data_IF_290977236445
#
_entry.id   IF_290977236445
#
_cell.length_a   1.000
_cell.length_b   1.000
_cell.length_c   1.000
_cell.angle_alpha   90.00
_cell.angle_beta   90.00
_cell.angle_gamma   90.00
#
_symmetry.space_group_name_H-M   'P 1'
#
loop_
_entity.id
_entity.type
_entity.pdbx_description
1 polymer ?
2 non-polymer ?
3 water ?
#
# COMPACT_ATOMS: atom_id res chain seq x y z
N UNK A 25 4.60 23.71 -34.89
CA UNK A 25 6.05 23.78 -34.71
C UNK A 25 6.70 24.76 -35.68
N UNK A 26 6.60 24.49 -36.97
CA UNK A 26 7.17 25.37 -37.99
C UNK A 26 6.09 26.07 -38.81
N UNK A 27 4.84 25.99 -38.33
CA UNK A 27 3.70 26.63 -38.98
C UNK A 27 2.51 26.49 -38.02
N UNK A 28 1.77 27.57 -37.78
CA UNK A 28 0.62 27.47 -36.89
C UNK A 28 -0.62 27.16 -37.71
N UNK A 29 -1.27 26.06 -37.35
CA UNK A 29 -2.48 25.63 -38.02
C UNK A 29 -3.69 26.38 -37.48
N UNK A 30 -4.77 26.34 -38.24
CA UNK A 30 -6.04 26.94 -37.86
C UNK A 30 -6.53 26.36 -36.52
N UNK A 31 -6.89 27.23 -35.57
CA UNK A 31 -7.47 26.78 -34.30
C UNK A 31 -8.79 26.03 -34.47
N UNK A 32 -9.08 25.07 -33.60
CA UNK A 32 -10.43 24.48 -33.51
C UNK A 32 -11.44 25.52 -33.05
N UNK A 33 -12.68 25.39 -33.52
CA UNK A 33 -13.75 26.22 -33.04
C UNK A 33 -14.49 25.47 -31.93
N UNK A 34 -14.38 25.98 -30.69
CA UNK A 34 -14.89 25.30 -29.49
C UNK A 34 -16.15 25.97 -28.96
N UNK A 35 -16.95 25.22 -28.18
CA UNK A 35 -18.08 25.85 -27.47
C UNK A 35 -17.57 26.89 -26.47
N UNK A 36 -18.43 27.78 -25.99
CA UNK A 36 -17.99 28.78 -25.03
C UNK A 36 -17.76 28.18 -23.65
N UNK A 37 -16.86 28.78 -22.87
CA UNK A 37 -16.58 28.28 -21.53
C UNK A 37 -17.79 28.40 -20.61
N UNK A 38 -18.75 29.25 -20.98
CA UNK A 38 -19.97 29.42 -20.17
C UNK A 38 -20.87 28.19 -20.26
N UNK A 39 -20.75 27.42 -21.34
CA UNK A 39 -21.52 26.18 -21.45
C UNK A 39 -20.68 24.92 -21.26
N UNK A 40 -19.35 25.07 -21.25
CA UNK A 40 -18.47 23.90 -21.09
C UNK A 40 -17.14 24.33 -20.42
N UNK A 41 -17.02 24.08 -19.12
CA UNK A 41 -15.97 24.66 -18.27
C UNK A 41 -14.54 24.38 -18.72
N UNK A 42 -14.36 23.23 -19.34
CA UNK A 42 -13.01 22.75 -19.59
C UNK A 42 -12.27 23.56 -20.66
N UNK A 43 -12.98 24.37 -21.44
CA UNK A 43 -12.30 25.12 -22.50
C UNK A 43 -11.94 26.54 -22.05
N UNK A 44 -12.14 26.85 -20.77
CA UNK A 44 -11.59 28.08 -20.21
C UNK A 44 -10.10 28.17 -20.57
N UNK A 45 -9.64 29.34 -21.00
CA UNK A 45 -8.26 29.49 -21.47
C UNK A 45 -7.21 29.13 -20.39
N UNK A 46 -6.25 28.27 -20.75
CA UNK A 46 -5.11 27.99 -19.87
C UNK A 46 -4.42 29.27 -19.45
N UNK A 47 -4.06 29.36 -18.17
CA UNK A 47 -3.23 30.45 -17.68
C UNK A 47 -2.51 29.95 -16.44
N UNK A 48 -1.60 30.76 -15.91
CA UNK A 48 -0.95 30.45 -14.65
C UNK A 48 -1.92 30.47 -13.47
N UNK A 49 -3.14 30.97 -13.70
CA UNK A 49 -4.17 30.97 -12.67
C UNK A 49 -5.00 29.69 -12.62
N UNK A 50 -4.79 28.77 -13.55
CA UNK A 50 -5.54 27.54 -13.47
C UNK A 50 -4.76 26.28 -13.84
N UNK A 51 -3.59 26.42 -14.44
CA UNK A 51 -2.74 25.24 -14.67
C UNK A 51 -1.27 25.60 -14.78
N UNK A 52 -0.42 24.84 -14.09
CA UNK A 52 1.02 25.12 -14.11
C UNK A 52 1.81 23.83 -14.36
N UNK A 53 2.93 23.97 -15.05
CA UNK A 53 3.76 22.85 -15.45
C UNK A 53 5.15 22.92 -14.82
N UNK A 54 5.81 21.76 -14.69
CA UNK A 54 7.21 21.71 -14.25
C UNK A 54 8.14 22.15 -15.37
N UNK A 55 9.44 22.30 -15.06
CA UNK A 55 10.46 22.52 -16.09
C UNK A 55 11.58 21.50 -16.01
N UNK A 62 8.06 13.74 -24.26
CA UNK A 62 7.96 15.14 -24.63
C UNK A 62 6.71 15.81 -24.08
N UNK A 63 5.90 15.04 -23.34
CA UNK A 63 4.68 15.55 -22.75
C UNK A 63 4.99 16.43 -21.56
N UNK A 64 4.38 17.63 -21.51
CA UNK A 64 4.60 18.51 -20.36
C UNK A 64 4.20 17.84 -19.05
N UNK A 65 4.93 18.14 -17.99
CA UNK A 65 4.68 17.53 -16.69
C UNK A 65 3.87 18.49 -15.84
N UNK A 66 2.67 18.08 -15.45
CA UNK A 66 1.79 18.98 -14.72
C UNK A 66 2.24 19.16 -13.28
N UNK A 67 2.38 20.40 -12.86
CA UNK A 67 2.76 20.73 -11.49
C UNK A 67 1.51 20.92 -10.63
N UNK A 68 0.50 21.57 -11.19
CA UNK A 68 -0.73 21.77 -10.44
C UNK A 68 -1.80 22.40 -11.30
N UNK A 69 -3.01 22.52 -10.75
CA UNK A 69 -4.09 23.17 -11.49
C UNK A 69 -5.37 23.11 -10.69
N UNK A 70 -6.42 23.73 -11.22
CA UNK A 70 -7.74 23.51 -10.69
C UNK A 70 -8.11 22.06 -11.01
N UNK A 71 -9.05 21.49 -10.27
CA UNK A 71 -9.44 20.12 -10.57
C UNK A 71 -10.02 20.04 -11.98
N UNK A 72 -10.67 21.11 -12.44
CA UNK A 72 -11.22 21.11 -13.80
C UNK A 72 -10.11 20.97 -14.84
N UNK A 73 -9.02 21.72 -14.65
CA UNK A 73 -7.90 21.64 -15.57
C UNK A 73 -7.16 20.29 -15.46
N UNK A 74 -7.08 19.75 -14.26
CA UNK A 74 -6.48 18.42 -14.10
C UNK A 74 -7.28 17.38 -14.88
N UNK A 75 -8.60 17.46 -14.79
CA UNK A 75 -9.48 16.57 -15.54
C UNK A 75 -9.30 16.78 -17.04
N UNK A 76 -9.21 18.03 -17.48
CA UNK A 76 -9.03 18.31 -18.90
C UNK A 76 -7.79 17.60 -19.42
N UNK A 77 -6.68 17.75 -18.70
CA UNK A 77 -5.42 17.13 -19.13
C UNK A 77 -5.43 15.62 -18.96
N UNK A 78 -6.21 15.14 -18.01
CA UNK A 78 -6.40 13.70 -17.82
C UNK A 78 -7.02 13.06 -19.07
N UNK A 79 -7.77 13.88 -19.80
CA UNK A 79 -8.53 13.42 -20.96
C UNK A 79 -8.30 14.35 -22.15
N UNK A 80 -7.04 14.70 -22.36
CA UNK A 80 -6.68 15.78 -23.28
C UNK A 80 -6.88 15.37 -24.73
N UNK A 81 -7.37 16.28 -25.55
CA UNK A 81 -7.66 15.90 -26.94
C UNK A 81 -6.43 15.68 -27.82
N UNK A 82 -5.30 16.28 -27.47
CA UNK A 82 -4.14 16.27 -28.38
C UNK A 82 -3.25 15.03 -28.28
N UNK A 83 -3.28 14.32 -27.15
CA UNK A 83 -2.52 13.09 -27.00
C UNK A 83 -2.91 12.34 -25.73
N UNK A 84 -2.57 11.06 -25.69
CA UNK A 84 -2.70 10.23 -24.50
C UNK A 84 -1.61 10.58 -23.49
N UNK A 85 -1.89 10.29 -22.21
CA UNK A 85 -0.95 10.62 -21.15
C UNK A 85 -1.04 9.52 -20.07
N UNK A 86 -0.55 8.32 -20.40
CA UNK A 86 -0.73 7.17 -19.49
C UNK A 86 -0.06 7.34 -18.13
N UNK A 87 1.07 8.02 -18.07
CA UNK A 87 1.71 8.19 -16.77
C UNK A 87 0.84 9.06 -15.88
N UNK A 88 0.25 10.09 -16.46
CA UNK A 88 -0.62 10.97 -15.69
C UNK A 88 -1.89 10.25 -15.28
N UNK A 89 -2.47 9.46 -16.18
CA UNK A 89 -3.68 8.69 -15.84
C UNK A 89 -3.41 7.77 -14.64
N UNK A 90 -2.27 7.08 -14.68
CA UNK A 90 -1.94 6.16 -13.59
C UNK A 90 -1.76 6.88 -12.27
N UNK A 91 -0.97 7.96 -12.28
CA UNK A 91 -0.67 8.71 -11.06
C UNK A 91 -1.91 9.39 -10.53
N UNK A 92 -2.70 9.95 -11.44
CA UNK A 92 -3.96 10.57 -11.05
C UNK A 92 -4.86 9.55 -10.34
N UNK A 93 -5.04 8.37 -10.93
CA UNK A 93 -5.99 7.43 -10.33
C UNK A 93 -5.50 6.88 -9.00
N UNK A 94 -4.18 6.83 -8.82
CA UNK A 94 -3.61 6.40 -7.54
C UNK A 94 -3.81 7.46 -6.44
N UNK A 95 -3.72 8.73 -6.83
CA UNK A 95 -3.64 9.79 -5.82
C UNK A 95 -4.84 10.73 -5.70
N UNK A 96 -5.83 10.64 -6.58
CA UNK A 96 -6.82 11.72 -6.66
C UNK A 96 -7.66 11.89 -5.40
N UNK A 97 -7.75 10.85 -4.56
CA UNK A 97 -8.66 10.90 -3.42
C UNK A 97 -8.17 11.91 -2.40
N UNK A 98 -6.91 12.30 -2.52
CA UNK A 98 -6.31 13.34 -1.69
C UNK A 98 -6.70 14.77 -2.11
N UNK A 99 -7.39 14.92 -3.24
CA UNK A 99 -7.87 16.26 -3.64
C UNK A 99 -9.26 16.26 -4.28
N UNK A 100 -9.87 15.09 -4.42
CA UNK A 100 -11.15 15.01 -5.11
C UNK A 100 -11.88 13.74 -4.66
N UNK A 101 -13.19 13.82 -4.41
CA UNK A 101 -13.93 12.63 -3.99
C UNK A 101 -14.26 11.74 -5.19
N UNK A 102 -14.38 10.42 -4.97
CA UNK A 102 -14.76 9.49 -6.03
C UNK A 102 -16.05 9.89 -6.77
N UNK A 103 -17.11 10.27 -6.05
CA UNK A 103 -18.35 10.70 -6.68
C UNK A 103 -18.13 11.98 -7.51
N UNK A 104 -17.28 12.85 -6.99
CA UNK A 104 -16.93 14.11 -7.63
C UNK A 104 -16.17 13.84 -8.93
N UNK A 105 -15.23 12.89 -8.90
CA UNK A 105 -14.48 12.52 -10.09
C UNK A 105 -15.41 11.98 -11.18
N UNK A 106 -16.33 11.11 -10.79
CA UNK A 106 -17.31 10.58 -11.76
C UNK A 106 -18.14 11.72 -12.36
N UNK A 107 -18.59 12.66 -11.53
CA UNK A 107 -19.38 13.79 -12.04
C UNK A 107 -18.55 14.63 -13.02
N UNK A 108 -17.28 14.86 -12.68
CA UNK A 108 -16.40 15.63 -13.56
C UNK A 108 -16.18 14.93 -14.89
N UNK A 109 -16.05 13.61 -14.87
CA UNK A 109 -15.77 12.89 -16.12
C UNK A 109 -17.01 12.86 -17.01
N UNK A 110 -18.17 12.76 -16.38
CA UNK A 110 -19.43 12.81 -17.12
C UNK A 110 -19.62 14.21 -17.71
N UNK A 111 -19.35 15.25 -16.92
CA UNK A 111 -19.36 16.62 -17.39
C UNK A 111 -18.42 16.83 -18.59
N UNK A 112 -17.22 16.23 -18.50
CA UNK A 112 -16.24 16.30 -19.58
C UNK A 112 -16.78 15.64 -20.85
N UNK A 113 -17.54 14.57 -20.67
CA UNK A 113 -18.02 13.75 -21.79
C UNK A 113 -19.08 14.45 -22.59
N UNK A 114 -19.96 15.16 -21.90
CA UNK A 114 -21.15 15.72 -22.53
C UNK A 114 -20.81 17.08 -23.14
N UNK A 115 -20.06 17.03 -24.23
CA UNK A 115 -19.55 18.22 -24.87
C UNK A 115 -20.60 18.83 -25.79
N UNK A 116 -20.95 20.10 -25.57
CA UNK A 116 -21.90 20.77 -26.47
C UNK A 116 -21.18 21.24 -27.72
N UNK A 117 -21.87 21.27 -28.86
CA UNK A 117 -21.23 21.78 -30.07
C UNK A 117 -21.38 23.29 -30.09
N UNK A 118 -20.40 24.00 -30.69
CA UNK A 118 -20.49 25.46 -30.79
C UNK A 118 -21.79 25.87 -31.49
N UNK A 119 -22.30 27.06 -31.17
CA UNK A 119 -23.45 27.63 -31.89
C UNK A 119 -23.18 27.68 -33.39
N UNK A 120 -24.08 27.11 -34.20
CA UNK A 120 -23.91 27.23 -35.66
C UNK A 120 -23.84 28.69 -36.10
N UNK A 121 -22.95 28.97 -37.04
CA UNK A 121 -22.80 30.32 -37.57
C UNK A 121 -23.99 30.62 -38.50
N UNK A 122 -24.13 31.87 -38.92
CA UNK A 122 -25.23 32.22 -39.80
C UNK A 122 -25.17 31.46 -41.12
N UNK A 123 -23.96 31.33 -41.67
CA UNK A 123 -23.77 30.56 -42.90
C UNK A 123 -24.06 29.07 -42.70
N UNK A 124 -23.68 28.55 -41.54
CA UNK A 124 -24.02 27.18 -41.16
C UNK A 124 -25.52 26.95 -41.21
N UNK A 125 -26.27 27.90 -40.64
CA UNK A 125 -27.73 27.79 -40.54
C UNK A 125 -28.39 27.80 -41.91
N UNK A 126 -27.83 28.58 -42.83
CA UNK A 126 -28.29 28.60 -44.21
C UNK A 126 -28.15 27.22 -44.87
N UNK A 127 -26.94 26.67 -44.78
CA UNK A 127 -26.61 25.38 -45.39
C UNK A 127 -27.47 24.25 -44.85
N UNK A 128 -27.71 24.24 -43.54
CA UNK A 128 -28.56 23.24 -42.92
C UNK A 128 -30.00 23.32 -43.44
N UNK A 129 -30.52 24.54 -43.50
CA UNK A 129 -31.88 24.76 -43.96
C UNK A 129 -32.04 24.46 -45.45
N UNK A 130 -31.00 24.74 -46.22
CA UNK A 130 -30.98 24.42 -47.65
C UNK A 130 -31.17 22.91 -47.86
N UNK A 131 -30.56 22.13 -46.98
CA UNK A 131 -30.70 20.68 -47.00
C UNK A 131 -29.64 19.97 -47.83
N UNK A 132 -29.28 18.76 -47.41
CA UNK A 132 -28.37 17.89 -48.16
C UNK A 132 -27.00 18.53 -48.40
N UNK A 133 -26.61 19.44 -47.52
CA UNK A 133 -25.28 20.02 -47.54
C UNK A 133 -24.43 19.34 -46.46
N UNK A 134 -23.13 19.17 -46.73
CA UNK A 134 -22.24 18.64 -45.68
C UNK A 134 -22.20 19.60 -44.49
N UNK A 135 -21.94 19.09 -43.29
CA UNK A 135 -21.76 19.96 -42.12
C UNK A 135 -20.56 20.86 -42.35
N UNK A 136 -20.43 21.94 -41.58
CA UNK A 136 -19.36 22.90 -41.81
C UNK A 136 -18.00 22.24 -41.57
N UNK A 137 -16.98 22.73 -42.26
CA UNK A 137 -15.62 22.23 -42.07
C UNK A 137 -15.19 22.36 -40.61
N UNK A 138 -15.57 23.44 -39.95
CA UNK A 138 -15.20 23.66 -38.55
C UNK A 138 -15.88 22.65 -37.66
N UNK A 139 -17.13 22.32 -37.96
CA UNK A 139 -17.87 21.37 -37.12
C UNK A 139 -17.31 19.97 -37.31
N UNK A 140 -16.97 19.63 -38.55
CA UNK A 140 -16.34 18.33 -38.85
C UNK A 140 -15.04 18.17 -38.06
N UNK A 141 -14.18 19.19 -38.08
CA UNK A 141 -12.93 19.16 -37.33
C UNK A 141 -13.15 19.00 -35.84
N UNK A 142 -14.11 19.75 -35.32
CA UNK A 142 -14.42 19.71 -33.89
C UNK A 142 -14.85 18.29 -33.48
N UNK A 143 -15.74 17.68 -34.25
CA UNK A 143 -16.22 16.34 -33.91
C UNK A 143 -15.09 15.31 -33.97
N UNK A 144 -14.22 15.44 -34.96
CA UNK A 144 -13.18 14.47 -35.21
C UNK A 144 -11.95 14.67 -34.33
N UNK A 145 -11.54 15.93 -34.17
CA UNK A 145 -10.28 16.21 -33.49
C UNK A 145 -10.46 16.55 -32.02
N UNK A 146 -11.68 16.84 -31.60
CA UNK A 146 -11.88 17.20 -30.19
C UNK A 146 -12.83 16.25 -29.49
N UNK A 147 -14.06 16.21 -29.95
CA UNK A 147 -15.08 15.41 -29.27
C UNK A 147 -14.71 13.92 -29.20
N UNK A 148 -14.40 13.31 -30.33
CA UNK A 148 -14.15 11.86 -30.31
C UNK A 148 -12.90 11.51 -29.49
N UNK A 149 -11.77 12.21 -29.67
CA UNK A 149 -10.62 11.89 -28.81
C UNK A 149 -10.90 12.08 -27.33
N UNK A 150 -11.54 13.18 -26.93
CA UNK A 150 -11.81 13.40 -25.51
C UNK A 150 -12.71 12.29 -24.97
N UNK A 151 -13.76 11.97 -25.71
CA UNK A 151 -14.69 10.95 -25.23
C UNK A 151 -14.04 9.58 -25.10
N UNK A 152 -13.14 9.23 -26.02
CA UNK A 152 -12.40 7.98 -25.93
C UNK A 152 -11.43 7.99 -24.74
N UNK A 153 -10.79 9.14 -24.49
CA UNK A 153 -9.90 9.24 -23.33
C UNK A 153 -10.66 9.09 -22.02
N UNK A 154 -11.89 9.59 -21.97
CA UNK A 154 -12.72 9.40 -20.79
C UNK A 154 -13.02 7.92 -20.58
N UNK A 155 -13.41 7.23 -21.65
CA UNK A 155 -13.69 5.80 -21.53
C UNK A 155 -12.42 5.04 -21.11
N UNK A 156 -11.26 5.47 -21.58
CA UNK A 156 -9.99 4.88 -21.13
C UNK A 156 -9.79 5.07 -19.63
N UNK A 157 -10.06 6.27 -19.14
CA UNK A 157 -9.93 6.53 -17.70
C UNK A 157 -10.87 5.61 -16.90
N UNK A 158 -12.13 5.51 -17.33
CA UNK A 158 -13.09 4.60 -16.70
C UNK A 158 -12.53 3.17 -16.61
N UNK A 159 -11.99 2.69 -17.73
CA UNK A 159 -11.43 1.33 -17.82
C UNK A 159 -10.29 1.11 -16.82
N UNK A 160 -9.36 2.05 -16.74
CA UNK A 160 -8.28 1.96 -15.75
C UNK A 160 -8.80 2.08 -14.31
N UNK A 161 -9.83 2.90 -14.13
CA UNK A 161 -10.40 3.12 -12.81
C UNK A 161 -11.01 1.82 -12.26
N UNK A 162 -11.86 1.17 -13.05
CA UNK A 162 -12.47 -0.08 -12.58
C UNK A 162 -11.49 -1.26 -12.57
N UNK A 163 -10.48 -1.22 -13.42
CA UNK A 163 -9.50 -2.30 -13.46
C UNK A 163 -8.58 -2.27 -12.24
N UNK A 164 -8.07 -1.10 -11.90
CA UNK A 164 -7.00 -1.00 -10.91
C UNK A 164 -7.42 -0.42 -9.56
N UNK A 165 -8.65 0.09 -9.49
CA UNK A 165 -9.14 0.70 -8.26
C UNK A 165 -10.58 0.35 -7.98
N UNK A 166 -10.93 -0.92 -8.21
CA UNK A 166 -12.31 -1.31 -8.10
C UNK A 166 -12.86 -1.16 -6.67
N UNK A 167 -11.95 -1.11 -5.69
CA UNK A 167 -12.38 -0.90 -4.30
C UNK A 167 -13.18 0.39 -4.12
N UNK A 168 -12.94 1.41 -4.94
CA UNK A 168 -13.76 2.63 -4.88
C UNK A 168 -15.23 2.27 -5.06
N UNK A 169 -15.49 1.30 -5.93
CA UNK A 169 -16.85 0.93 -6.27
C UNK A 169 -17.43 -0.08 -5.28
N UNK A 170 -16.54 -0.86 -4.66
CA UNK A 170 -16.96 -1.81 -3.62
C UNK A 170 -17.39 -1.05 -2.37
N UNK A 171 -16.68 0.05 -2.08
CA UNK A 171 -16.94 0.89 -0.92
C UNK A 171 -18.13 1.80 -1.09
N UNK A 172 -18.55 2.02 -2.34
CA UNK A 172 -19.63 2.94 -2.61
C UNK A 172 -20.51 2.38 -3.72
N UNK A 173 -21.64 1.78 -3.33
CA UNK A 173 -22.52 1.14 -4.30
C UNK A 173 -23.15 2.12 -5.27
N UNK A 174 -23.44 3.33 -4.81
CA UNK A 174 -24.08 4.31 -5.69
C UNK A 174 -23.11 4.75 -6.77
N UNK A 175 -21.82 4.81 -6.44
CA UNK A 175 -20.80 5.16 -7.42
C UNK A 175 -20.84 4.20 -8.61
N UNK A 176 -20.90 2.90 -8.34
CA UNK A 176 -20.91 1.90 -9.41
C UNK A 176 -22.20 1.96 -10.21
N UNK A 177 -23.31 2.12 -9.52
CA UNK A 177 -24.60 2.24 -10.18
C UNK A 177 -24.64 3.46 -11.10
N UNK A 178 -24.10 4.58 -10.64
CA UNK A 178 -23.99 5.77 -11.49
C UNK A 178 -23.12 5.51 -12.72
N UNK A 179 -21.98 4.87 -12.51
CA UNK A 179 -21.09 4.60 -13.63
C UNK A 179 -21.78 3.69 -14.66
N UNK A 180 -22.36 2.60 -14.18
CA UNK A 180 -23.03 1.64 -15.07
C UNK A 180 -24.17 2.30 -15.82
N UNK A 181 -24.93 3.14 -15.13
CA UNK A 181 -26.03 3.84 -15.77
C UNK A 181 -25.50 4.75 -16.86
N UNK A 182 -24.41 5.46 -16.57
CA UNK A 182 -23.86 6.36 -17.56
C UNK A 182 -23.40 5.62 -18.81
N UNK A 183 -22.67 4.52 -18.66
CA UNK A 183 -22.12 3.87 -19.86
C UNK A 183 -23.21 3.19 -20.68
N UNK A 184 -24.34 2.87 -20.05
CA UNK A 184 -25.49 2.35 -20.79
C UNK A 184 -26.12 3.45 -21.66
N UNK A 185 -25.91 4.71 -21.27
CA UNK A 185 -26.49 5.84 -21.99
C UNK A 185 -25.65 6.27 -23.20
N UNK A 186 -24.45 5.73 -23.34
CA UNK A 186 -23.57 6.16 -24.43
C UNK A 186 -24.02 5.60 -25.78
N UNK A 187 -24.07 6.47 -26.79
CA UNK A 187 -24.51 6.11 -28.14
C UNK A 187 -23.35 5.94 -29.13
N UNK A 188 -23.62 5.23 -30.22
CA UNK A 188 -22.68 5.16 -31.32
C UNK A 188 -21.75 3.96 -31.30
N UNK A 189 -21.61 3.33 -32.46
CA UNK A 189 -20.79 2.12 -32.59
C UNK A 189 -19.31 2.39 -32.32
N UNK A 190 -18.90 3.65 -32.42
CA UNK A 190 -17.50 4.02 -32.24
C UNK A 190 -17.01 3.74 -30.82
N UNK A 191 -17.94 3.60 -29.88
CA UNK A 191 -17.58 3.43 -28.48
C UNK A 191 -18.12 2.17 -27.86
N UNK A 192 -18.90 1.41 -28.63
CA UNK A 192 -19.51 0.21 -28.08
C UNK A 192 -18.46 -0.80 -27.66
N UNK A 193 -17.35 -0.84 -28.39
CA UNK A 193 -16.21 -1.67 -28.01
C UNK A 193 -15.70 -1.27 -26.63
N UNK A 194 -15.58 0.04 -26.42
CA UNK A 194 -15.10 0.59 -25.15
C UNK A 194 -16.08 0.35 -24.01
N UNK A 195 -17.35 0.64 -24.25
CA UNK A 195 -18.38 0.46 -23.23
C UNK A 195 -18.46 -1.02 -22.80
N UNK A 196 -18.53 -1.92 -23.78
CA UNK A 196 -18.59 -3.36 -23.49
C UNK A 196 -17.34 -3.85 -22.77
N UNK A 197 -16.20 -3.26 -23.09
CA UNK A 197 -14.96 -3.60 -22.40
C UNK A 197 -15.01 -3.19 -20.92
N UNK A 198 -15.58 -2.02 -20.65
CA UNK A 198 -15.74 -1.56 -19.28
C UNK A 198 -16.72 -2.48 -18.53
N UNK A 199 -17.82 -2.83 -19.20
CA UNK A 199 -18.81 -3.75 -18.63
C UNK A 199 -18.18 -5.08 -18.28
N UNK A 200 -17.36 -5.61 -19.20
CA UNK A 200 -16.71 -6.90 -19.01
C UNK A 200 -15.81 -6.89 -17.78
N UNK A 201 -15.06 -5.81 -17.60
CA UNK A 201 -14.20 -5.69 -16.42
C UNK A 201 -15.04 -5.65 -15.16
N UNK A 202 -16.16 -4.92 -15.21
CA UNK A 202 -17.01 -4.82 -14.03
C UNK A 202 -17.62 -6.18 -13.70
N UNK A 203 -18.00 -6.94 -14.73
CA UNK A 203 -18.50 -8.29 -14.55
C UNK A 203 -17.50 -9.19 -13.83
N UNK A 204 -16.27 -9.21 -14.32
CA UNK A 204 -15.21 -10.01 -13.73
C UNK A 204 -14.92 -9.60 -12.28
N UNK A 205 -14.92 -8.31 -12.03
CA UNK A 205 -14.66 -7.80 -10.68
C UNK A 205 -15.76 -8.21 -9.69
N UNK A 206 -17.02 -8.12 -10.13
CA UNK A 206 -18.16 -8.42 -9.26
C UNK A 206 -18.19 -9.89 -8.85
N UNK A 207 -17.85 -10.78 -9.79
CA UNK A 207 -17.84 -12.20 -9.52
C UNK A 207 -16.86 -12.58 -8.41
N UNK A 208 -15.62 -12.15 -8.55
CA UNK A 208 -14.54 -12.49 -7.62
C UNK A 208 -14.91 -12.21 -6.15
N UNK A 217 -4.05 -22.62 -4.70
CA UNK A 217 -2.61 -22.36 -4.67
C UNK A 217 -1.82 -23.52 -5.26
N UNK A 218 -0.94 -23.22 -6.22
CA UNK A 218 -0.16 -24.25 -6.91
C UNK A 218 1.34 -24.06 -6.75
N UNK A 219 2.08 -25.16 -6.84
CA UNK A 219 3.52 -25.15 -6.68
C UNK A 219 4.25 -25.74 -7.89
N UNK A 220 5.23 -25.00 -8.40
CA UNK A 220 6.04 -25.42 -9.54
C UNK A 220 6.97 -26.57 -9.15
N UNK A 221 7.47 -26.49 -7.92
CA UNK A 221 8.25 -27.56 -7.30
C UNK A 221 7.70 -27.78 -5.90
N UNK A 222 7.72 -29.03 -5.41
CA UNK A 222 7.13 -29.36 -4.11
C UNK A 222 7.67 -28.51 -2.95
N UNK A 223 6.79 -27.85 -2.19
CA UNK A 223 7.23 -27.12 -1.00
C UNK A 223 7.78 -28.08 0.04
N UNK A 224 8.67 -27.60 0.91
CA UNK A 224 9.21 -28.50 1.93
C UNK A 224 8.12 -28.96 2.91
N UNK A 225 8.31 -30.13 3.52
CA UNK A 225 7.34 -30.62 4.51
C UNK A 225 7.22 -29.68 5.71
N UNK A 226 6.02 -29.55 6.25
CA UNK A 226 5.79 -28.78 7.47
C UNK A 226 6.63 -29.37 8.60
N UNK A 227 7.26 -28.50 9.39
CA UNK A 227 8.08 -28.93 10.53
C UNK A 227 7.32 -28.82 11.84
N UNK A 228 7.43 -29.87 12.67
CA UNK A 228 6.79 -29.90 13.98
C UNK A 228 7.80 -30.20 15.06
N UNK A 229 7.56 -29.63 16.25
CA UNK A 229 8.45 -29.77 17.40
C UNK A 229 7.66 -30.49 18.50
N UNK A 230 7.30 -29.79 19.57
CA UNK A 230 6.57 -30.42 20.67
C UNK A 230 5.07 -30.48 20.38
N UNK A 231 4.49 -29.34 20.00
CA UNK A 231 3.10 -29.33 19.54
C UNK A 231 2.98 -30.17 18.27
N UNK A 232 1.95 -31.00 18.21
CA UNK A 232 1.76 -31.89 17.08
C UNK A 232 0.55 -31.43 16.26
N UNK A 233 0.47 -31.85 14.98
CA UNK A 233 -0.62 -31.41 14.11
C UNK A 233 -1.98 -31.50 14.79
N UNK A 234 -2.78 -30.46 14.65
CA UNK A 234 -4.13 -30.45 15.23
C UNK A 234 -4.23 -29.97 16.66
N UNK A 235 -3.13 -30.04 17.41
CA UNK A 235 -3.15 -29.65 18.83
C UNK A 235 -3.03 -28.15 19.04
N UNK A 236 -3.86 -27.35 18.37
CA UNK A 236 -3.64 -25.91 18.35
C UNK A 236 -3.76 -25.26 19.73
N UNK A 237 -4.39 -25.95 20.68
CA UNK A 237 -4.54 -25.43 22.04
C UNK A 237 -3.20 -25.35 22.78
N UNK A 238 -2.23 -26.13 22.33
CA UNK A 238 -0.92 -26.21 22.96
C UNK A 238 0.13 -25.32 22.30
N UNK A 239 -0.24 -24.72 21.17
CA UNK A 239 0.68 -23.89 20.39
C UNK A 239 1.25 -22.76 21.23
N UNK A 240 2.56 -22.56 21.13
CA UNK A 240 3.22 -21.45 21.80
C UNK A 240 4.59 -21.28 21.18
N UNK A 241 5.27 -20.19 21.50
CA UNK A 241 6.58 -19.90 20.90
C UNK A 241 7.56 -21.06 21.01
N UNK A 242 7.56 -21.74 22.16
CA UNK A 242 8.60 -22.73 22.42
C UNK A 242 8.18 -24.14 22.07
N UNK A 243 6.88 -24.35 21.85
CA UNK A 243 6.40 -25.70 21.51
C UNK A 243 6.21 -25.89 20.02
N UNK A 244 6.04 -24.81 19.28
CA UNK A 244 6.03 -24.90 17.82
C UNK A 244 7.47 -25.03 17.33
N UNK A 245 7.64 -25.43 16.07
CA UNK A 245 8.98 -25.53 15.50
C UNK A 245 9.45 -24.15 15.00
N UNK A 246 10.66 -23.72 15.38
CA UNK A 246 11.10 -22.37 15.00
C UNK A 246 11.16 -22.17 13.48
N UNK A 247 11.53 -23.20 12.72
CA UNK A 247 11.48 -23.08 11.27
C UNK A 247 10.07 -22.76 10.80
N UNK A 248 9.11 -23.48 11.36
CA UNK A 248 7.73 -23.34 10.87
C UNK A 248 7.07 -22.05 11.38
N UNK A 249 7.44 -21.60 12.58
CA UNK A 249 7.00 -20.28 13.03
C UNK A 249 7.41 -19.22 11.99
N UNK A 250 8.68 -19.25 11.60
CA UNK A 250 9.18 -18.28 10.63
C UNK A 250 8.49 -18.43 9.27
N UNK A 251 8.29 -19.67 8.83
CA UNK A 251 7.60 -19.89 7.55
C UNK A 251 6.18 -19.35 7.57
N UNK A 252 5.43 -19.68 8.63
CA UNK A 252 4.02 -19.33 8.64
C UNK A 252 3.84 -17.84 8.82
N UNK A 253 4.73 -17.23 9.61
CA UNK A 253 4.68 -15.77 9.75
C UNK A 253 5.09 -15.08 8.46
N UNK A 254 6.01 -15.68 7.72
CA UNK A 254 6.42 -15.12 6.44
C UNK A 254 5.27 -15.20 5.43
N UNK A 255 4.57 -16.32 5.39
CA UNK A 255 3.39 -16.44 4.51
C UNK A 255 2.33 -15.41 4.88
N UNK A 256 2.07 -15.26 6.17
CA UNK A 256 1.09 -14.29 6.64
C UNK A 256 1.51 -12.86 6.25
N UNK A 257 2.75 -12.50 6.54
CA UNK A 257 3.22 -11.12 6.28
C UNK A 257 3.31 -10.83 4.80
N UNK A 258 3.65 -11.85 4.02
CA UNK A 258 3.67 -11.72 2.56
C UNK A 258 2.27 -11.40 2.04
N UNK A 259 1.27 -12.11 2.56
CA UNK A 259 -0.11 -11.89 2.17
C UNK A 259 -0.59 -10.48 2.56
N UNK A 260 -0.27 -10.05 3.77
CA UNK A 260 -0.64 -8.71 4.22
C UNK A 260 0.01 -7.64 3.35
N UNK A 261 1.28 -7.83 3.05
CA UNK A 261 2.03 -6.86 2.25
C UNK A 261 1.44 -6.74 0.86
N UNK A 262 1.13 -7.89 0.27
CA UNK A 262 0.64 -7.96 -1.10
C UNK A 262 -0.69 -7.24 -1.29
N UNK A 263 -1.49 -7.19 -0.23
CA UNK A 263 -2.82 -6.61 -0.32
C UNK A 263 -2.88 -5.09 -0.14
N UNK A 264 -1.76 -4.45 0.19
CA UNK A 264 -1.78 -3.00 0.39
C UNK A 264 -1.84 -2.25 -0.95
N UNK A 265 -2.87 -1.43 -1.11
CA UNK A 265 -2.98 -0.58 -2.29
C UNK A 265 -2.34 0.77 -2.01
N UNK A 266 -1.63 1.33 -3.01
CA UNK A 266 -0.96 2.63 -2.92
C UNK A 266 -1.85 3.76 -2.38
N UNK A 267 -3.13 3.80 -2.78
CA UNK A 267 -4.02 4.87 -2.33
C UNK A 267 -4.25 4.84 -0.82
N UNK A 268 -3.99 3.69 -0.18
CA UNK A 268 -4.12 3.59 1.28
C UNK A 268 -3.05 4.40 1.98
N UNK A 269 -1.99 4.74 1.24
CA UNK A 269 -0.86 5.49 1.76
C UNK A 269 -0.90 6.98 1.41
N UNK A 270 -1.60 7.32 0.35
CA UNK A 270 -1.62 8.70 -0.12
C UNK A 270 -2.34 9.62 0.86
N UNK A 271 -1.82 10.82 1.07
CA UNK A 271 -2.48 11.81 1.89
C UNK A 271 -2.48 11.44 3.36
N UNK A 272 -1.64 10.48 3.72
CA UNK A 272 -1.57 9.96 5.09
C UNK A 272 -2.95 9.55 5.60
N UNK A 273 -3.78 8.98 4.74
CA UNK A 273 -5.16 8.70 5.11
C UNK A 273 -5.29 7.66 6.22
N UNK A 274 -4.26 6.82 6.41
CA UNK A 274 -4.32 5.78 7.45
C UNK A 274 -4.19 6.38 8.85
N UNK A 275 -3.86 7.67 8.92
CA UNK A 275 -3.70 8.33 10.22
C UNK A 275 -4.87 9.28 10.50
N UNK A 276 -5.87 9.26 9.63
CA UNK A 276 -6.95 10.24 9.71
C UNK A 276 -8.29 9.59 10.02
N UNK A 277 -9.32 10.44 10.13
CA UNK A 277 -10.63 10.08 10.66
C UNK A 277 -11.24 8.82 10.04
N UNK A 278 -11.20 8.73 8.71
CA UNK A 278 -11.82 7.59 8.04
C UNK A 278 -10.82 6.49 7.69
N UNK A 279 -9.77 6.35 8.50
CA UNK A 279 -8.70 5.39 8.20
C UNK A 279 -9.21 3.95 8.01
N UNK A 280 -10.26 3.55 8.73
CA UNK A 280 -10.66 2.15 8.68
C UNK A 280 -11.26 1.80 7.32
N UNK A 281 -11.87 2.80 6.68
CA UNK A 281 -12.46 2.63 5.36
C UNK A 281 -11.42 2.79 4.25
N UNK A 282 -10.56 3.78 4.40
CA UNK A 282 -9.61 4.15 3.34
C UNK A 282 -8.33 3.33 3.33
N UNK A 283 -7.94 2.78 4.48
CA UNK A 283 -6.67 2.06 4.57
C UNK A 283 -6.75 0.71 5.28
N UNK A 284 -7.76 -0.13 4.93
CA UNK A 284 -7.95 -1.34 5.73
C UNK A 284 -6.79 -2.33 5.66
N UNK A 285 -6.16 -2.46 4.51
CA UNK A 285 -5.09 -3.45 4.36
C UNK A 285 -3.81 -2.94 5.00
N UNK A 286 -3.52 -1.66 4.80
CA UNK A 286 -2.37 -1.04 5.46
C UNK A 286 -2.50 -1.13 6.98
N UNK A 287 -3.67 -0.81 7.53
CA UNK A 287 -3.85 -0.92 8.97
C UNK A 287 -3.69 -2.36 9.48
N UNK A 288 -4.17 -3.34 8.73
CA UNK A 288 -4.00 -4.74 9.12
C UNK A 288 -2.53 -5.09 9.22
N UNK A 289 -1.75 -4.58 8.27
CA UNK A 289 -0.31 -4.83 8.23
C UNK A 289 0.40 -4.19 9.41
N UNK A 290 0.12 -2.91 9.64
CA UNK A 290 0.71 -2.19 10.76
C UNK A 290 0.35 -2.84 12.09
N UNK A 291 -0.91 -3.24 12.24
CA UNK A 291 -1.38 -3.78 13.49
C UNK A 291 -0.79 -5.17 13.74
N UNK A 292 -0.60 -5.93 12.66
CA UNK A 292 0.10 -7.21 12.76
C UNK A 292 1.50 -7.01 13.32
N UNK A 293 2.22 -6.03 12.77
CA UNK A 293 3.60 -5.77 13.17
C UNK A 293 3.66 -5.36 14.63
N UNK A 294 2.76 -4.45 15.04
CA UNK A 294 2.68 -4.04 16.44
C UNK A 294 2.41 -5.23 17.36
N UNK A 295 1.42 -6.04 17.01
CA UNK A 295 1.06 -7.16 17.87
C UNK A 295 2.17 -8.23 17.93
N UNK A 296 2.79 -8.51 16.80
CA UNK A 296 3.84 -9.53 16.80
C UNK A 296 5.05 -9.07 17.61
N UNK A 297 5.43 -7.80 17.44
CA UNK A 297 6.55 -7.25 18.23
C UNK A 297 6.24 -7.33 19.72
N UNK A 298 5.04 -6.91 20.11
CA UNK A 298 4.67 -6.98 21.53
C UNK A 298 4.63 -8.42 21.99
N UNK A 299 4.23 -9.35 21.13
CA UNK A 299 4.21 -10.76 21.54
C UNK A 299 5.61 -11.29 21.81
N UNK A 300 6.57 -10.96 20.96
CA UNK A 300 7.96 -11.38 21.23
C UNK A 300 8.43 -10.81 22.57
N UNK A 301 8.11 -9.53 22.83
CA UNK A 301 8.51 -8.91 24.08
C UNK A 301 7.88 -9.61 25.29
N UNK A 302 6.58 -9.87 25.16
CA UNK A 302 5.84 -10.57 26.21
C UNK A 302 6.45 -11.94 26.52
N UNK A 303 6.78 -12.70 25.48
CA UNK A 303 7.38 -14.02 25.67
C UNK A 303 8.67 -13.93 26.46
N UNK A 304 9.47 -12.93 26.14
CA UNK A 304 10.76 -12.76 26.83
C UNK A 304 10.57 -12.35 28.29
N UNK A 305 9.81 -11.29 28.50
CA UNK A 305 9.69 -10.70 29.84
C UNK A 305 8.89 -11.58 30.80
N UNK A 306 7.94 -12.37 30.26
CA UNK A 306 7.13 -13.25 31.10
C UNK A 306 7.83 -14.56 31.44
N UNK A 307 8.97 -14.81 30.81
CA UNK A 307 9.78 -15.98 31.17
C UNK A 307 10.62 -15.62 32.39
N UNK A 308 10.08 -15.84 33.58
CA UNK A 308 10.73 -15.35 34.80
C UNK A 308 11.94 -16.19 35.18
N UNK A 309 11.88 -17.49 34.94
CA UNK A 309 13.03 -18.38 35.14
C UNK A 309 14.15 -18.02 34.18
N UNK A 310 15.35 -17.78 34.72
CA UNK A 310 16.45 -17.25 33.92
C UNK A 310 16.81 -18.15 32.73
N UNK A 311 16.97 -19.45 32.98
CA UNK A 311 17.36 -20.38 31.91
C UNK A 311 16.29 -20.44 30.82
N UNK A 312 15.04 -20.42 31.25
CA UNK A 312 13.92 -20.43 30.31
C UNK A 312 13.96 -19.17 29.44
N UNK A 313 14.25 -18.05 30.06
CA UNK A 313 14.23 -16.77 29.34
C UNK A 313 15.34 -16.72 28.31
N UNK A 314 16.52 -17.22 28.70
CA UNK A 314 17.62 -17.27 27.78
C UNK A 314 17.26 -18.18 26.59
N UNK A 315 16.55 -19.27 26.86
CA UNK A 315 16.13 -20.18 25.80
C UNK A 315 15.09 -19.55 24.89
N UNK A 316 14.22 -18.71 25.46
CA UNK A 316 13.23 -18.00 24.66
C UNK A 316 13.88 -16.99 23.73
N UNK A 317 14.80 -16.19 24.26
CA UNK A 317 15.51 -15.21 23.43
C UNK A 317 16.30 -15.93 22.34
N UNK A 318 16.92 -17.05 22.71
CA UNK A 318 17.68 -17.85 21.74
C UNK A 318 16.77 -18.36 20.62
N UNK A 319 15.57 -18.79 20.98
CA UNK A 319 14.62 -19.31 19.99
C UNK A 319 14.17 -18.20 19.05
N UNK A 320 13.99 -17.01 19.62
CA UNK A 320 13.60 -15.85 18.82
C UNK A 320 14.72 -15.48 17.84
N UNK A 321 15.97 -15.64 18.24
CA UNK A 321 17.08 -15.39 17.32
C UNK A 321 17.08 -16.47 16.20
N UNK A 322 16.75 -17.70 16.54
CA UNK A 322 16.66 -18.73 15.50
C UNK A 322 15.56 -18.39 14.49
N UNK A 323 14.42 -17.92 14.98
CA UNK A 323 13.33 -17.50 14.10
C UNK A 323 13.82 -16.36 13.20
N UNK A 324 14.58 -15.43 13.78
CA UNK A 324 15.17 -14.33 12.99
C UNK A 324 16.05 -14.88 11.87
N UNK A 325 16.90 -15.85 12.17
CA UNK A 325 17.74 -16.48 11.16
C UNK A 325 16.93 -17.02 9.98
N UNK A 326 15.84 -17.71 10.29
CA UNK A 326 15.02 -18.26 9.21
C UNK A 326 14.28 -17.16 8.42
N UNK A 327 13.79 -16.13 9.12
CA UNK A 327 13.28 -14.92 8.46
C UNK A 327 14.31 -14.38 7.46
N UNK A 328 15.55 -14.23 7.94
CA UNK A 328 16.68 -13.78 7.10
C UNK A 328 16.88 -14.70 5.87
N UNK A 329 16.91 -16.00 6.11
CA UNK A 329 17.07 -16.96 5.01
C UNK A 329 15.95 -16.84 3.98
N UNK A 330 14.76 -16.46 4.43
CA UNK A 330 13.58 -16.33 3.58
C UNK A 330 13.43 -14.93 2.97
N UNK A 331 14.40 -14.05 3.23
CA UNK A 331 14.30 -12.64 2.85
C UNK A 331 13.05 -11.95 3.37
N UNK A 332 12.58 -12.36 4.55
CA UNK A 332 11.48 -11.64 5.20
C UNK A 332 12.09 -10.60 6.12
N UNK A 333 12.40 -9.43 5.58
CA UNK A 333 13.02 -8.40 6.40
C UNK A 333 12.00 -7.72 7.30
N UNK A 334 10.72 -7.80 6.94
CA UNK A 334 9.68 -7.33 7.83
C UNK A 334 9.78 -8.08 9.17
N UNK A 335 9.89 -9.40 9.08
CA UNK A 335 10.03 -10.23 10.27
C UNK A 335 11.35 -10.01 10.99
N UNK A 336 12.44 -9.85 10.25
CA UNK A 336 13.73 -9.61 10.90
C UNK A 336 13.66 -8.36 11.74
N UNK A 337 13.09 -7.29 11.18
CA UNK A 337 13.08 -6.02 11.89
C UNK A 337 12.00 -5.94 12.97
N UNK A 338 10.96 -6.78 12.89
CA UNK A 338 10.03 -6.92 14.01
C UNK A 338 10.76 -7.45 15.25
N UNK A 339 11.63 -8.43 15.04
CA UNK A 339 12.40 -8.99 16.14
C UNK A 339 13.45 -8.00 16.65
N UNK A 340 14.11 -7.28 15.76
CA UNK A 340 15.05 -6.23 16.16
C UNK A 340 14.31 -5.17 17.01
N UNK A 341 13.11 -4.81 16.56
CA UNK A 341 12.30 -3.84 17.29
C UNK A 341 12.00 -4.36 18.69
N UNK A 342 11.67 -5.64 18.78
CA UNK A 342 11.34 -6.26 20.06
C UNK A 342 12.53 -6.23 21.02
N UNK A 343 13.74 -6.55 20.56
CA UNK A 343 14.87 -6.55 21.50
C UNK A 343 15.36 -5.12 21.81
N UNK A 344 15.03 -4.15 20.95
CA UNK A 344 15.32 -2.74 21.24
C UNK A 344 14.35 -2.10 22.25
N UNK A 345 13.19 -2.73 22.45
CA UNK A 345 12.16 -2.17 23.34
C UNK A 345 12.73 -1.92 24.74
N UNK A 346 12.24 -0.89 25.43
CA UNK A 346 12.90 -0.53 26.68
C UNK A 346 12.81 -1.65 27.74
N UNK A 347 11.75 -2.46 27.69
CA UNK A 347 11.58 -3.53 28.69
C UNK A 347 12.55 -4.69 28.42
N UNK A 348 12.87 -4.93 27.16
CA UNK A 348 13.77 -6.06 26.83
C UNK A 348 15.24 -5.66 26.83
N UNK A 349 15.53 -4.50 26.25
CA UNK A 349 16.89 -4.00 26.05
C UNK A 349 17.65 -3.93 27.36
N UNK A 350 16.91 -3.68 28.44
CA UNK A 350 17.56 -3.53 29.75
C UNK A 350 17.94 -4.85 30.42
N UNK A 351 17.62 -5.98 29.80
CA UNK A 351 17.88 -7.29 30.42
C UNK A 351 19.31 -7.76 30.13
N UNK A 352 20.28 -7.04 30.66
CA UNK A 352 21.69 -7.32 30.33
C UNK A 352 22.13 -8.74 30.68
N UNK A 353 21.61 -9.29 31.77
CA UNK A 353 22.01 -10.64 32.18
C UNK A 353 21.58 -11.69 31.16
N UNK A 354 20.41 -11.46 30.56
CA UNK A 354 19.87 -12.39 29.57
C UNK A 354 20.68 -12.38 28.30
N UNK A 355 21.03 -11.19 27.82
CA UNK A 355 21.85 -11.07 26.62
C UNK A 355 23.26 -11.64 26.84
N UNK A 356 23.81 -11.42 28.03
CA UNK A 356 25.16 -11.91 28.32
C UNK A 356 25.23 -13.44 28.30
N UNK A 357 24.12 -14.09 28.60
CA UNK A 357 24.09 -15.56 28.69
C UNK A 357 23.86 -16.26 27.35
N UNK A 358 23.55 -15.49 26.30
CA UNK A 358 23.40 -16.04 24.95
C UNK A 358 24.69 -16.66 24.48
N UNK A 359 24.63 -17.77 23.75
CA UNK A 359 25.85 -18.30 23.16
C UNK A 359 26.36 -17.29 22.12
N UNK A 360 27.68 -17.21 22.00
CA UNK A 360 28.35 -16.20 21.18
C UNK A 360 27.87 -16.18 19.74
N UNK A 361 27.63 -17.35 19.17
CA UNK A 361 27.21 -17.45 17.78
C UNK A 361 25.82 -16.82 17.55
N UNK A 362 24.91 -17.04 18.50
CA UNK A 362 23.57 -16.47 18.38
C UNK A 362 23.62 -14.98 18.64
N UNK A 363 24.50 -14.57 19.54
CA UNK A 363 24.66 -13.15 19.81
C UNK A 363 25.15 -12.42 18.56
N UNK A 364 26.10 -13.02 17.85
CA UNK A 364 26.63 -12.42 16.63
C UNK A 364 25.53 -12.32 15.59
N UNK A 365 24.68 -13.33 15.53
CA UNK A 365 23.62 -13.34 14.52
C UNK A 365 22.66 -12.21 14.81
N UNK A 366 22.28 -12.07 16.07
CA UNK A 366 21.37 -11.00 16.48
C UNK A 366 21.98 -9.63 16.22
N UNK A 367 23.27 -9.47 16.52
CA UNK A 367 23.87 -8.14 16.36
C UNK A 367 24.04 -7.76 14.90
N UNK A 368 24.32 -8.73 14.04
CA UNK A 368 24.37 -8.40 12.62
C UNK A 368 23.01 -7.92 12.10
N UNK A 369 21.93 -8.48 12.63
CA UNK A 369 20.60 -8.07 12.20
C UNK A 369 20.29 -6.67 12.73
N UNK A 370 20.64 -6.41 13.98
CA UNK A 370 20.38 -5.11 14.57
C UNK A 370 21.12 -4.05 13.76
N UNK A 371 22.29 -4.40 13.27
CA UNK A 371 23.10 -3.46 12.51
C UNK A 371 22.47 -3.07 11.19
N UNK A 372 21.61 -3.93 10.64
CA UNK A 372 20.85 -3.58 9.44
C UNK A 372 20.07 -2.28 9.60
N UNK A 373 19.64 -2.00 10.83
CA UNK A 373 18.76 -0.86 11.06
C UNK A 373 19.53 0.42 11.38
N UNK A 374 20.81 0.30 11.69
CA UNK A 374 21.60 1.44 12.12
C UNK A 374 21.85 2.44 10.99
N UNK A 375 22.10 3.69 11.37
CA UNK A 375 22.38 4.77 10.43
C UNK A 375 21.28 4.88 9.37
N UNK A 376 20.05 5.03 9.84
CA UNK A 376 18.86 5.13 8.99
C UNK A 376 18.76 3.95 8.00
N UNK A 377 18.89 2.74 8.54
CA UNK A 377 18.73 1.50 7.79
C UNK A 377 19.68 1.38 6.59
N UNK A 378 20.88 1.95 6.72
CA UNK A 378 21.85 1.94 5.64
C UNK A 378 22.14 0.53 5.11
N UNK A 379 22.53 -0.38 6.00
CA UNK A 379 22.90 -1.73 5.57
C UNK A 379 21.70 -2.56 5.12
N UNK A 380 20.53 -2.29 5.70
CA UNK A 380 19.29 -2.90 5.21
C UNK A 380 19.01 -2.54 3.76
N UNK A 381 19.15 -1.25 3.45
CA UNK A 381 18.82 -0.75 2.13
C UNK A 381 19.72 -1.33 1.03
N UNK A 382 21.00 -1.54 1.34
CA UNK A 382 21.87 -2.17 0.37
C UNK A 382 21.52 -3.65 0.22
N UNK A 383 21.08 -4.28 1.32
CA UNK A 383 20.73 -5.70 1.24
C UNK A 383 19.46 -5.90 0.43
N UNK A 384 18.52 -4.97 0.55
CA UNK A 384 17.24 -5.06 -0.16
C UNK A 384 17.44 -5.02 -1.68
N UNK A 385 18.34 -4.16 -2.13
CA UNK A 385 18.53 -3.95 -3.57
C UNK A 385 19.21 -5.15 -4.25
N UNK A 386 19.84 -6.02 -3.46
CA UNK A 386 20.61 -7.12 -4.02
C UNK A 386 19.87 -8.45 -4.06
N UNK A 387 18.94 -8.67 -3.15
CA UNK A 387 18.37 -10.01 -3.01
C UNK A 387 17.38 -10.34 -4.11
N UNK A 388 17.12 -11.64 -4.24
CA UNK A 388 16.20 -12.13 -5.24
C UNK A 388 14.88 -12.52 -4.59
N UNK A 389 13.77 -12.30 -5.30
CA UNK A 389 12.45 -12.74 -4.84
C UNK A 389 12.42 -14.25 -4.58
N UNK A 390 11.53 -14.71 -3.71
CA UNK A 390 10.57 -13.89 -2.95
C UNK A 390 11.17 -13.19 -1.72
N UNK A 391 10.57 -12.05 -1.37
CA UNK A 391 10.99 -11.32 -0.18
C UNK A 391 9.81 -10.58 0.42
N UNK A 392 9.95 -10.16 1.68
CA UNK A 392 8.99 -9.25 2.30
C UNK A 392 9.74 -8.06 2.85
N UNK A 393 9.66 -6.91 2.17
CA UNK A 393 10.39 -5.73 2.60
C UNK A 393 9.93 -5.24 3.96
N UNK A 394 10.84 -4.57 4.66
CA UNK A 394 10.48 -3.82 5.86
C UNK A 394 9.57 -2.68 5.43
N UNK A 395 8.36 -2.63 6.00
CA UNK A 395 7.35 -1.69 5.54
C UNK A 395 7.53 -0.29 6.15
N UNK A 396 8.13 -0.23 7.34
CA UNK A 396 8.25 1.02 8.07
C UNK A 396 8.92 2.17 7.37
N UNK A 397 9.89 1.88 6.52
CA UNK A 397 10.65 2.93 5.89
C UNK A 397 9.81 3.68 4.85
N UNK A 398 8.86 2.97 4.22
CA UNK A 398 7.95 3.61 3.27
C UNK A 398 6.99 4.54 4.00
N UNK A 399 6.49 4.10 5.15
CA UNK A 399 5.56 4.91 5.93
C UNK A 399 6.21 6.21 6.41
N UNK A 400 7.43 6.08 6.92
CA UNK A 400 8.20 7.23 7.35
C UNK A 400 8.42 8.23 6.20
N UNK A 401 8.88 7.73 5.05
CA UNK A 401 9.13 8.61 3.90
C UNK A 401 7.86 9.27 3.38
N UNK A 402 6.76 8.54 3.38
CA UNK A 402 5.50 9.12 2.95
C UNK A 402 5.04 10.21 3.93
N UNK A 403 5.16 9.96 5.23
CA UNK A 403 4.77 10.96 6.21
C UNK A 403 5.61 12.24 6.04
N UNK A 404 6.91 12.10 5.85
CA UNK A 404 7.78 13.25 5.62
C UNK A 404 7.37 14.03 4.39
N UNK A 405 7.09 13.32 3.30
CA UNK A 405 6.73 13.97 2.05
C UNK A 405 5.39 14.70 2.17
N UNK A 406 4.42 14.09 2.84
CA UNK A 406 3.12 14.74 3.05
C UNK A 406 3.29 16.01 3.90
N UNK A 407 4.08 15.88 4.97
CA UNK A 407 4.37 17.02 5.84
C UNK A 407 5.19 18.12 5.15
N UNK A 408 6.11 17.72 4.29
CA UNK A 408 7.08 18.65 3.73
C UNK A 408 6.67 19.33 2.44
N UNK A 409 5.42 19.11 2.02
CA UNK A 409 4.90 19.72 0.80
C UNK A 409 3.47 20.19 1.00
N UNK A 410 3.14 21.36 0.47
CA UNK A 410 1.79 21.89 0.64
C UNK A 410 0.82 21.22 -0.32
N UNK A 411 -0.43 21.03 0.13
CA UNK A 411 -1.47 20.46 -0.72
C UNK A 411 -1.85 21.39 -1.86
N UNK A 412 -1.61 22.69 -1.66
CA UNK A 412 -2.04 23.68 -2.63
C UNK A 412 -0.90 24.56 -3.09
N UNK A 413 -1.04 25.08 -4.30
CA UNK A 413 -0.21 26.18 -4.77
C UNK A 413 -1.00 27.46 -4.55
N UNK A 414 -0.40 28.40 -3.83
CA UNK A 414 -1.09 29.64 -3.48
C UNK A 414 -1.27 30.56 -4.70
N UNK A 415 -2.49 31.09 -4.85
CA UNK A 415 -2.82 32.01 -5.93
C UNK A 415 -3.58 33.20 -5.38
N UNK A 416 -3.70 34.25 -6.19
CA UNK A 416 -4.50 35.41 -5.83
C UNK A 416 -5.98 35.00 -5.81
N UNK A 417 -6.39 34.20 -6.79
CA UNK A 417 -7.73 33.62 -6.80
C UNK A 417 -7.76 32.27 -6.09
N UNK A 418 -8.53 31.34 -6.64
CA UNK A 418 -8.59 29.99 -6.08
C UNK A 418 -7.21 29.32 -6.13
N UNK A 419 -6.78 28.76 -5.00
CA UNK A 419 -5.50 28.08 -4.96
C UNK A 419 -5.54 26.81 -5.79
N UNK A 420 -4.41 26.43 -6.35
CA UNK A 420 -4.35 25.28 -7.23
C UNK A 420 -3.96 24.02 -6.47
N UNK A 421 -4.45 22.88 -6.92
CA UNK A 421 -4.03 21.62 -6.37
C UNK A 421 -2.55 21.40 -6.71
N UNK A 422 -1.74 21.07 -5.71
CA UNK A 422 -0.33 20.77 -5.93
C UNK A 422 -0.17 19.32 -6.38
N UNK A 423 -0.16 19.08 -7.70
CA UNK A 423 -0.14 17.70 -8.17
C UNK A 423 1.27 17.09 -8.05
N UNK A 424 2.29 17.92 -8.14
CA UNK A 424 3.65 17.40 -8.05
C UNK A 424 3.90 16.74 -6.69
N UNK A 425 3.25 17.24 -5.65
CA UNK A 425 3.30 16.58 -4.35
C UNK A 425 2.76 15.16 -4.44
N UNK A 426 1.65 14.98 -5.15
CA UNK A 426 1.05 13.66 -5.26
C UNK A 426 1.94 12.73 -6.05
N UNK A 427 2.56 13.26 -7.11
CA UNK A 427 3.50 12.49 -7.91
C UNK A 427 4.65 11.97 -7.06
N UNK A 428 5.16 12.82 -6.16
CA UNK A 428 6.26 12.40 -5.28
C UNK A 428 5.84 11.25 -4.37
N UNK A 429 4.63 11.32 -3.84
CA UNK A 429 4.12 10.23 -3.01
C UNK A 429 3.97 8.96 -3.85
N UNK A 430 3.41 9.11 -5.05
CA UNK A 430 3.20 7.95 -5.92
C UNK A 430 4.52 7.27 -6.27
N UNK A 431 5.61 8.04 -6.36
CA UNK A 431 6.93 7.45 -6.60
C UNK A 431 7.27 6.49 -5.47
N UNK A 432 7.02 6.91 -4.23
CA UNK A 432 7.28 6.02 -3.09
C UNK A 432 6.37 4.80 -3.12
N UNK A 433 5.07 4.98 -3.36
CA UNK A 433 4.17 3.82 -3.38
C UNK A 433 4.49 2.87 -4.53
N UNK A 434 5.06 3.38 -5.61
CA UNK A 434 5.47 2.52 -6.72
C UNK A 434 6.54 1.51 -6.32
N UNK A 435 7.38 1.91 -5.37
CA UNK A 435 8.46 1.08 -4.88
C UNK A 435 7.90 -0.10 -4.09
N UNK A 436 6.84 0.16 -3.33
CA UNK A 436 6.18 -0.90 -2.56
C UNK A 436 5.65 -1.96 -3.50
N UNK A 437 5.05 -1.52 -4.61
CA UNK A 437 4.40 -2.44 -5.53
C UNK A 437 5.34 -3.43 -6.19
N UNK A 438 6.62 -3.07 -6.34
CA UNK A 438 7.52 -3.93 -7.12
C UNK A 438 7.80 -5.26 -6.40
N UNK A 439 7.42 -5.36 -5.13
CA UNK A 439 7.66 -6.58 -4.36
C UNK A 439 6.39 -7.38 -4.03
N UNK A 440 5.26 -7.01 -4.64
CA UNK A 440 3.97 -7.59 -4.27
C UNK A 440 3.53 -8.81 -5.09
N UNK A 441 4.31 -9.20 -6.08
CA UNK A 441 3.92 -10.36 -6.86
C UNK A 441 4.97 -11.45 -6.77
N UNK A 442 5.32 -11.82 -5.54
CA UNK A 442 6.38 -12.80 -5.30
C UNK A 442 5.97 -13.85 -4.29
N UNK A 443 5.22 -14.87 -4.73
CA UNK A 443 4.75 -15.95 -3.84
C UNK A 443 5.88 -16.81 -3.30
N UNK A 444 5.74 -17.24 -2.04
CA UNK A 444 6.68 -18.17 -1.43
C UNK A 444 6.33 -19.62 -1.74
N UNK A 445 7.35 -20.44 -1.94
CA UNK A 445 7.16 -21.86 -2.15
C UNK A 445 7.07 -22.57 -0.80
N UNK A 446 6.06 -22.20 -0.02
CA UNK A 446 5.87 -22.73 1.32
C UNK A 446 4.40 -23.07 1.50
N UNK A 447 4.13 -24.22 2.11
CA UNK A 447 2.76 -24.67 2.34
C UNK A 447 2.19 -24.02 3.60
N UNK A 448 0.95 -23.55 3.52
CA UNK A 448 0.26 -22.97 4.69
C UNK A 448 -0.11 -24.07 5.68
N UNK A 449 0.12 -23.81 6.97
CA UNK A 449 -0.40 -24.66 8.04
C UNK A 449 -1.58 -23.93 8.65
N UNK A 450 -2.82 -24.41 8.38
CA UNK A 450 -4.01 -23.63 8.73
C UNK A 450 -4.14 -23.30 10.23
N UNK A 451 -3.87 -24.25 11.12
CA UNK A 451 -3.96 -23.96 12.56
C UNK A 451 -2.90 -22.94 13.01
N UNK A 452 -1.68 -23.09 12.52
CA UNK A 452 -0.63 -22.14 12.87
C UNK A 452 -0.94 -20.75 12.29
N UNK A 453 -1.48 -20.71 11.08
CA UNK A 453 -1.93 -19.44 10.49
C UNK A 453 -2.95 -18.74 11.38
N UNK A 454 -3.97 -19.47 11.85
CA UNK A 454 -4.98 -18.89 12.73
C UNK A 454 -4.35 -18.41 14.03
N UNK A 455 -3.41 -19.18 14.56
CA UNK A 455 -2.72 -18.80 15.79
C UNK A 455 -2.06 -17.43 15.65
N UNK A 456 -1.36 -17.22 14.55
CA UNK A 456 -0.65 -15.96 14.39
C UNK A 456 -1.58 -14.82 14.00
N UNK A 457 -2.66 -15.12 13.28
CA UNK A 457 -3.64 -14.09 12.97
C UNK A 457 -4.36 -13.59 14.23
N UNK A 458 -4.52 -14.48 15.20
CA UNK A 458 -5.29 -14.18 16.38
C UNK A 458 -4.47 -13.75 17.61
N UNK A 459 -3.15 -13.58 17.45
CA UNK A 459 -2.30 -13.16 18.57
C UNK A 459 -2.84 -11.90 19.23
N UNK A 460 -2.98 -11.94 20.55
CA UNK A 460 -3.46 -10.79 21.31
C UNK A 460 -2.66 -10.61 22.59
N UNK A 461 -1.40 -10.20 22.46
CA UNK A 461 -0.56 -10.09 23.65
C UNK A 461 -1.10 -9.13 24.71
N UNK A 462 -1.79 -8.07 24.31
CA UNK A 462 -2.22 -7.06 25.27
C UNK A 462 -3.38 -7.52 26.13
N UNK A 463 -4.11 -8.54 25.67
CA UNK A 463 -5.29 -8.99 26.39
C UNK A 463 -6.30 -7.87 26.51
N UNK A 464 -6.70 -7.55 27.74
CA UNK A 464 -7.66 -6.47 27.96
C UNK A 464 -6.98 -5.11 28.18
N UNK A 465 -5.65 -5.11 28.22
CA UNK A 465 -4.93 -3.88 28.54
C UNK A 465 -4.89 -2.91 27.37
N UNK A 466 -4.83 -1.63 27.68
CA UNK A 466 -4.52 -0.62 26.67
C UNK A 466 -3.04 -0.76 26.31
N UNK A 467 -2.63 -0.18 25.19
CA UNK A 467 -1.23 -0.25 24.80
C UNK A 467 -0.36 0.39 25.88
N UNK A 468 -0.83 1.50 26.46
CA UNK A 468 -0.13 2.15 27.55
C UNK A 468 -0.04 1.25 28.78
N UNK A 469 -1.16 0.66 29.15
CA UNK A 469 -1.18 -0.25 30.29
C UNK A 469 -0.23 -1.42 30.05
N UNK A 470 -0.23 -1.95 28.83
CA UNK A 470 0.58 -3.13 28.55
C UNK A 470 2.07 -2.78 28.53
N UNK A 471 2.39 -1.61 28.00
CA UNK A 471 3.75 -1.09 28.03
C UNK A 471 4.29 -1.00 29.46
N UNK A 472 3.49 -0.43 30.36
CA UNK A 472 3.88 -0.35 31.75
C UNK A 472 4.02 -1.74 32.35
N UNK A 473 3.08 -2.62 32.02
CA UNK A 473 3.14 -4.00 32.52
C UNK A 473 4.47 -4.67 32.13
N UNK A 474 4.84 -4.57 30.86
CA UNK A 474 6.10 -5.15 30.42
C UNK A 474 7.28 -4.59 31.20
N UNK A 475 7.28 -3.28 31.43
CA UNK A 475 8.45 -2.69 32.06
C UNK A 475 8.56 -3.13 33.50
N UNK A 476 7.42 -3.17 34.19
CA UNK A 476 7.45 -3.54 35.58
C UNK A 476 7.80 -5.01 35.73
N UNK A 477 7.40 -5.84 34.78
CA UNK A 477 7.79 -7.26 34.79
C UNK A 477 9.30 -7.38 34.58
N UNK A 478 9.84 -6.57 33.67
CA UNK A 478 11.28 -6.51 33.42
C UNK A 478 12.04 -6.16 34.70
N UNK A 479 11.52 -5.18 35.44
CA UNK A 479 12.15 -4.76 36.69
C UNK A 479 12.10 -5.86 37.73
N UNK A 480 11.05 -6.67 37.69
CA UNK A 480 10.91 -7.79 38.61
C UNK A 480 11.92 -8.90 38.32
N UNK A 481 12.07 -9.26 37.05
CA UNK A 481 12.95 -10.38 36.72
C UNK A 481 14.43 -10.03 36.70
N UNK A 482 14.76 -8.77 36.42
CA UNK A 482 16.15 -8.29 36.55
C UNK A 482 16.14 -6.89 37.16
N UNK A 483 16.10 -6.81 38.50
CA UNK A 483 16.05 -5.51 39.18
C UNK A 483 17.25 -4.63 38.86
N UNK A 484 17.08 -3.32 38.95
CA UNK A 484 18.18 -2.38 38.77
C UNK A 484 19.31 -2.71 39.73
N UNK A 485 20.54 -2.64 39.23
CA UNK A 485 21.73 -2.88 40.04
C UNK A 485 21.76 -4.26 40.72
N UNK A 486 21.20 -5.26 40.05
CA UNK A 486 21.32 -6.61 40.56
C UNK A 486 22.50 -7.26 39.88
N UNK A 487 23.40 -7.83 40.68
CA UNK A 487 24.60 -8.43 40.10
C UNK A 487 24.28 -9.81 39.54
N UNK A 488 23.27 -10.45 40.11
CA UNK A 488 22.78 -11.71 39.56
C UNK A 488 21.24 -11.76 39.55
N UNK A 489 20.66 -12.18 38.42
CA UNK A 489 19.21 -12.30 38.28
C UNK A 489 18.64 -13.26 39.31
N UNK A 490 17.63 -12.82 40.09
CA UNK A 490 17.10 -13.69 41.13
C UNK A 490 16.48 -14.96 40.55
N UNK A 491 16.38 -15.98 41.39
CA UNK A 491 15.85 -17.28 40.98
C UNK A 491 14.32 -17.25 40.97
N UNK A 492 13.75 -17.64 39.84
CA UNK A 492 12.32 -17.85 39.74
C UNK A 492 12.13 -19.29 39.25
N UNK A 493 11.06 -19.95 39.72
CA UNK A 493 10.80 -21.34 39.36
C UNK A 493 10.47 -21.53 37.88
N UNK A 494 10.83 -22.69 37.34
CA UNK A 494 10.54 -23.01 35.95
C UNK A 494 9.03 -23.16 35.81
N UNK A 495 8.49 -22.73 34.68
CA UNK A 495 7.05 -22.74 34.47
C UNK A 495 6.61 -24.00 33.72
N UNK A 496 7.32 -24.32 32.65
CA UNK A 496 6.98 -25.48 31.83
C UNK A 496 7.86 -26.66 32.19
N UNK A 497 7.46 -27.85 31.75
CA UNK A 497 8.24 -29.04 32.02
C UNK A 497 8.95 -29.57 30.79
N UNK A 498 8.67 -29.01 29.61
CA UNK A 498 9.28 -29.53 28.40
C UNK A 498 10.73 -29.10 28.30
N UNK A 499 11.50 -29.82 27.48
CA UNK A 499 12.88 -29.45 27.17
C UNK A 499 12.95 -28.01 26.67
N UNK A 500 14.02 -27.31 27.04
CA UNK A 500 14.27 -25.98 26.51
C UNK A 500 15.08 -26.08 25.24
N UNK A 501 15.53 -27.29 24.91
CA UNK A 501 16.41 -27.52 23.78
C UNK A 501 15.68 -27.26 22.49
N UNK A 502 16.29 -26.46 21.63
CA UNK A 502 15.70 -26.19 20.33
C UNK A 502 15.95 -27.36 19.38
N UNK A 503 15.00 -27.60 18.45
CA UNK A 503 15.23 -28.59 17.39
C UNK A 503 16.17 -28.04 16.33
N UNK A 504 16.53 -26.75 16.44
CA UNK A 504 17.42 -26.13 15.49
C UNK A 504 16.70 -25.66 14.23
N UNK A 505 17.45 -25.09 13.29
CA UNK A 505 16.82 -24.51 12.13
C UNK A 505 17.21 -25.23 10.83
N UNK A 506 17.76 -26.43 10.97
CA UNK A 506 18.02 -27.28 9.81
C UNK A 506 16.79 -28.15 9.53
N UNK A 507 16.26 -28.09 8.30
CA UNK A 507 15.08 -28.89 7.95
C UNK A 507 15.42 -30.38 7.90
N UNK A 508 14.42 -31.24 7.95
CA UNK A 508 14.67 -32.68 7.94
C UNK A 508 14.38 -33.32 6.57
#
# INVERSE_FOLDING_TARGET
>A
MSYYHHHHHHLESTSLYKKAGFENLYFQEQPLRLPSPEVYRFVVKDSEENIVFEDNLQSRSGIPIIKGGTVVKLIERLTYHMYADPNFVRTFLTTYRSFCKPQELLSLLIERFEIPEPEPTDADKLAIEKGEQPISADLKRFRKEYVQPVQLRILNVFRHWVEHHFYDFERDLELLERLESFISSVRGKAMKKWVESIAKIIRRKKQAQANGVSHNITFESPPPPIEWHISKPGQFETFDLMTLHPIEIARQLTLLESDLYRKVQPSELVGSVWTKEDKEINSPNLLKMIRHTTNLTLWFEKCIVEAENFEERVAVLSRIIEILQVFQDLNNFNGVLEIVSAVNSVSVYRLDHTFEALQERKRKILDEAVELSQDHFKKYLVKLKSINPPCVPFFGIYLTNILKTEEGNNDFLKKKGKDLINFSKRRKVAEITGEIQQYQNQPYCLRIEPDMRRFFENLNPMGSASEKEFTDYLFNKSLEIEPRNCKQPPRFPRKSTFSLKSPGIRPNTGRHGS
#
